data_IF_028931861005
#
_entry.id   IF_028931861005
#
_cell.length_a   1.000
_cell.length_b   1.000
_cell.length_c   1.000
_cell.angle_alpha   90.00
_cell.angle_beta   90.00
_cell.angle_gamma   90.00
#
_symmetry.space_group_name_H-M   'P 1'
#
loop_
_entity.id
_entity.type
_entity.pdbx_description
1 polymer ?
#
# COMPACT_ATOMS: atom_id res chain seq x y z
N UNK A 1 2.42 11.04 14.52
CA UNK A 1 2.12 9.86 13.76
C UNK A 1 1.12 9.80 12.15
N UNK A 2 2.01 9.50 11.40
CA UNK A 2 1.03 9.66 9.93
C UNK A 2 0.87 8.25 10.17
N UNK A 3 -0.32 8.06 10.01
CA UNK A 3 -1.45 6.80 9.34
C UNK A 3 -1.42 6.18 7.92
N UNK A 4 -0.84 5.66 7.28
CA UNK A 4 -0.66 5.42 5.78
C UNK A 4 -1.30 3.91 5.61
N UNK A 5 -2.01 4.29 4.85
CA UNK A 5 -3.02 2.54 3.93
C UNK A 5 -2.04 2.52 2.75
N UNK A 6 -1.66 1.09 2.72
CA UNK A 6 -0.47 0.36 1.31
C UNK A 6 -1.62 -0.71 1.09
N UNK A 7 -1.98 -0.01 -0.27
CA UNK A 7 -2.40 -0.98 -1.01
C UNK A 7 -1.82 -2.04 -1.94
N UNK A 8 -1.77 -3.26 -1.67
CA UNK A 8 -0.64 -4.60 -2.19
C UNK A 8 -1.25 -5.43 -2.88
N UNK A 9 -0.84 -5.68 -4.71
CA UNK A 9 -1.72 -7.30 -4.67
C UNK A 9 -1.74 -8.30 -3.91
N UNK A 10 -2.83 -8.79 -3.67
CA UNK A 10 -2.86 -9.93 -2.73
C UNK A 10 -2.74 -11.44 -3.21
N UNK A 11 -2.78 -12.17 -2.25
CA UNK A 11 -2.13 -13.79 -2.78
C UNK A 11 -0.68 -13.91 -3.50
N UNK A 12 -0.07 -12.29 -3.77
CA UNK A 12 1.34 -12.56 -4.43
C UNK A 12 2.41 -12.02 -3.95
N UNK A 13 3.40 -13.15 -3.72
CA UNK A 13 4.60 -13.23 -2.89
C UNK A 13 4.88 -11.43 -3.22
N UNK A 14 5.02 -11.33 -4.43
CA UNK A 14 5.80 -9.43 -4.71
C UNK A 14 5.16 -8.62 -4.28
N UNK A 15 3.65 -8.39 -3.86
CA UNK A 15 2.80 -7.96 -3.86
C UNK A 15 2.87 -7.19 -1.90
N UNK A 16 3.43 -8.77 -1.13
CA UNK A 16 3.26 -8.65 0.40
C UNK A 16 4.58 -7.82 0.63
N UNK A 17 5.91 -8.54 -0.50
CA UNK A 17 7.01 -8.24 -0.22
C UNK A 17 6.94 -6.90 -0.15
N UNK A 18 6.39 -5.65 -1.42
CA UNK A 18 7.03 -4.69 -1.78
C UNK A 18 6.04 -3.79 -0.54
N UNK A 19 4.85 -4.42 -0.05
CA UNK A 19 4.30 -3.53 1.05
C UNK A 19 5.06 -4.06 2.08
N UNK A 20 5.73 -5.10 2.59
CA UNK A 20 6.62 -5.22 3.37
C UNK A 20 8.00 -4.03 3.40
N UNK A 21 8.62 -3.86 2.49
CA UNK A 21 9.81 -3.30 1.77
C UNK A 21 9.57 -1.91 1.80
N UNK A 22 8.42 -1.22 1.00
CA UNK A 22 7.69 0.26 1.39
C UNK A 22 7.64 0.39 2.87
N UNK A 23 7.32 -0.48 4.34
CA UNK A 23 6.93 0.16 5.30
C UNK A 23 7.80 0.17 6.30
N UNK A 24 9.01 -0.74 5.95
CA UNK A 24 10.31 -0.32 6.49
C UNK A 24 10.91 0.87 6.38
N UNK A 25 10.79 1.19 4.88
CA UNK A 25 11.69 1.71 4.67
C UNK A 25 10.65 3.27 4.56
N UNK A 26 9.41 3.54 4.92
CA UNK A 26 8.93 4.40 5.31
C UNK A 26 8.92 4.75 6.14
N UNK A 27 8.79 3.93 7.22
CA UNK A 27 9.55 3.95 8.92
C UNK A 27 10.57 4.60 9.40
N UNK A 28 12.02 4.34 8.49
CA UNK A 28 13.21 4.40 8.42
C UNK A 28 13.49 6.30 8.21
N UNK A 29 13.03 6.31 7.02
CA UNK A 29 13.13 7.72 6.28
C UNK A 29 12.32 8.80 6.75
N UNK A 30 11.10 8.44 6.89
CA UNK A 30 9.88 9.87 7.09
C UNK A 30 9.45 9.96 8.41
N UNK A 31 8.81 8.82 8.93
CA UNK A 31 7.77 8.90 10.47
C UNK A 31 8.34 7.64 10.32
N UNK A 32 9.44 7.59 11.85
CA UNK A 32 9.43 6.48 12.51
C UNK A 32 8.20 5.55 13.39
N UNK A 33 7.37 6.51 13.78
CA UNK A 33 5.83 6.62 14.33
C UNK A 33 4.93 6.36 13.66
N UNK A 34 4.84 6.09 12.29
CA UNK A 34 3.97 5.56 11.22
C UNK A 34 2.88 4.64 11.82
N UNK A 35 1.46 4.38 12.28
CA UNK A 35 1.04 3.28 11.13
C UNK A 35 0.54 3.05 10.35
N UNK A 36 0.78 1.77 10.02
CA UNK A 36 1.00 1.10 8.77
C UNK A 36 -0.30 -0.03 8.60
N UNK A 37 -1.34 0.50 7.64
CA UNK A 37 -2.76 -0.56 7.17
C UNK A 37 -2.63 -1.09 6.50
N UNK A 38 -2.57 -2.04 6.06
CA UNK A 38 -3.16 -2.73 4.61
C UNK A 38 -4.03 -3.23 3.82
N UNK A 39 -3.97 -2.97 3.07
CA UNK A 39 -5.24 -3.44 2.11
C UNK A 39 -5.15 -4.11 0.87
N UNK A 40 -5.13 -5.65 1.13
CA UNK A 40 -5.22 -6.42 0.15
C UNK A 40 -6.14 -5.99 -0.95
N UNK A 41 -5.61 -6.33 -2.46
CA UNK A 41 -6.59 -5.82 -3.35
C UNK A 41 -6.21 -7.23 -4.53
N UNK A 42 -7.18 -7.61 -5.13
CA UNK A 42 -6.92 -8.58 -6.13
C UNK A 42 -6.84 -7.92 -7.04
N UNK A 43 -6.09 -8.54 -8.29
CA UNK A 43 -5.94 -7.83 -9.75
C UNK A 43 -6.99 -8.41 -10.63
N UNK A 44 -7.95 -7.95 -11.30
CA UNK A 44 -8.64 -7.86 -12.34
C UNK A 44 -7.85 -7.36 -13.47
N UNK A 45 -7.99 -7.69 -14.54
CA UNK A 45 -7.55 -6.81 -15.83
C UNK A 45 -8.89 -5.62 -16.31
N UNK A 46 -7.85 -4.55 -16.57
CA UNK A 46 -8.87 -3.64 -16.23
C UNK A 46 -9.47 -2.59 -15.48
N UNK A 47 -9.40 -3.29 -13.89
CA UNK A 47 -9.71 -2.84 -12.63
C UNK A 47 -8.87 -1.12 -12.11
N UNK A 48 -9.72 -0.32 -12.31
CA UNK A 48 -8.93 0.96 -11.68
C UNK A 48 -9.40 0.85 -9.73
N UNK A 49 -8.40 1.51 -9.19
CA UNK A 49 -8.24 0.95 -7.88
C UNK A 49 -9.57 2.14 -7.23
N UNK A 50 -10.24 1.66 -6.44
CA UNK A 50 -11.50 2.71 -6.35
C UNK A 50 -11.06 3.41 -4.96
N UNK A 51 -11.81 4.73 -5.30
CA UNK A 51 -10.94 5.99 -4.42
C UNK A 51 -11.82 5.33 -3.02
N UNK A 52 -12.94 4.76 -2.94
CA UNK A 52 -13.41 4.24 -1.28
C UNK A 52 -12.10 3.68 -0.58
N UNK A 53 -11.46 3.01 -1.44
CA UNK A 53 -10.13 2.16 -0.43
C UNK A 53 -9.13 2.95 0.14
N UNK A 54 -9.24 4.61 -0.59
CA UNK A 54 -8.22 5.31 0.41
C UNK A 54 -8.78 5.45 1.76
N UNK A 55 -7.84 5.85 2.46
CA UNK A 55 -7.63 6.32 3.81
C UNK A 55 -7.76 7.44 4.39
N UNK A 56 -8.24 8.49 4.81
CA UNK A 56 -8.35 9.89 5.20
C UNK A 56 -6.57 10.73 5.62
N UNK A 57 -5.73 10.05 4.91
CA UNK A 57 -4.25 9.97 5.12
C UNK A 57 -3.62 9.86 3.93
N UNK A 58 -2.25 9.63 4.32
CA UNK A 58 -0.93 8.82 3.08
C UNK A 58 -1.67 7.42 3.13
N UNK A 59 -1.74 7.50 1.23
CA UNK A 59 -2.12 6.30 0.64
C UNK A 59 -1.11 5.64 -0.11
N UNK A 60 -0.46 4.84 -0.69
CA UNK A 60 0.45 3.96 -0.83
C UNK A 60 -0.29 3.09 -1.96
N UNK A 61 0.34 3.09 -3.05
CA UNK A 61 -0.50 1.53 -3.93
C UNK A 61 1.45 0.79 -4.54
N UNK A 62 1.54 -0.65 -4.44
CA UNK A 62 2.69 -1.05 -4.76
C UNK A 62 2.07 -2.49 -5.09
N UNK A 63 3.06 -2.97 -6.41
CA UNK A 63 2.63 -3.89 -7.26
C UNK A 63 1.79 -3.67 -7.98
N UNK A 64 1.12 -2.71 -8.49
CA UNK A 64 0.30 -2.26 -9.70
C UNK A 64 1.16 -1.33 -10.97
N UNK A 65 0.55 -1.37 -11.81
CA UNK A 65 0.89 -0.53 -12.55
C UNK A 65 0.16 0.63 -12.34
N UNK A 66 1.43 1.93 -12.47
CA UNK A 66 0.69 3.20 -12.09
C UNK A 66 0.04 3.70 -13.49
N UNK A 67 -1.21 4.14 -13.65
CA UNK A 67 -1.82 4.55 -14.58
C UNK A 67 -1.25 5.64 -15.49
#
# INVERSE_FOLDING_TARGET
MTKVKVLYHDNCFDGVSSAAVFSRFYKGRFDPGAVIEYEGLTHKAGQQISEDLFGPAENVIVDFKYC
#
